data_IF_326762166366
#
_entry.id   IF_326762166366
#
_cell.length_a   1.000
_cell.length_b   1.000
_cell.length_c   1.000
_cell.angle_alpha   90.00
_cell.angle_beta   90.00
_cell.angle_gamma   90.00
#
_symmetry.space_group_name_H-M   'P 1'
#
loop_
_entity.id
_entity.type
_entity.pdbx_description
1 polymer ?
#
# COMPACT_ATOMS: atom_id res chain seq x y z
N UNK A 1 4.00 4.53 -17.94
CA UNK A 1 3.17 4.10 -18.96
C UNK A 1 4.46 2.32 -19.65
N UNK A 2 3.44 1.99 -20.18
CA UNK A 2 4.27 0.32 -21.17
C UNK A 2 4.76 0.96 -22.18
N UNK A 3 5.67 0.70 -22.56
CA UNK A 3 6.97 0.81 -23.54
C UNK A 3 7.21 -0.67 -24.39
N UNK A 4 6.87 -0.88 -25.61
CA UNK A 4 7.31 -2.12 -26.24
C UNK A 4 8.83 -1.72 -26.52
N UNK A 5 9.70 -2.07 -25.77
CA UNK A 5 11.40 -1.55 -25.96
C UNK A 5 12.05 -2.33 -26.93
N UNK A 6 11.58 -3.53 -26.96
CA UNK A 6 12.36 -4.51 -27.65
C UNK A 6 12.32 -5.73 -27.89
N UNK A 7 12.53 -6.67 -29.17
CA UNK A 7 11.68 -8.57 -29.19
C UNK A 7 12.12 -9.03 -28.13
N UNK A 8 12.93 -8.53 -26.81
CA UNK A 8 13.23 -9.20 -25.52
C UNK A 8 12.78 -8.64 -24.31
N UNK A 9 12.42 -7.51 -24.62
CA UNK A 9 12.54 -6.65 -23.04
C UNK A 9 11.49 -5.50 -23.14
N UNK A 10 10.57 -5.51 -22.14
CA UNK A 10 9.69 -4.45 -22.07
C UNK A 10 10.41 -3.01 -21.24
N UNK A 11 9.36 -2.13 -21.21
CA UNK A 11 9.59 -0.95 -19.97
C UNK A 11 8.66 -0.42 -19.36
N UNK A 12 8.22 -0.38 -18.66
CA UNK A 12 7.68 0.59 -17.58
C UNK A 12 8.52 2.09 -17.04
N UNK A 13 7.90 3.29 -16.92
CA UNK A 13 8.16 4.54 -17.02
C UNK A 13 7.56 5.47 -15.54
N UNK A 14 7.94 5.52 -14.58
CA UNK A 14 7.53 6.55 -13.35
C UNK A 14 8.64 7.97 -14.18
N UNK A 15 7.70 9.11 -14.42
CA UNK A 15 8.21 10.42 -14.61
C UNK A 15 7.90 11.42 -13.90
N UNK A 16 8.41 12.55 -13.25
CA UNK A 16 7.86 13.44 -12.25
C UNK A 16 7.96 14.39 -13.08
N UNK A 17 6.04 15.26 -13.46
CA UNK A 17 6.04 16.85 -13.68
C UNK A 17 6.49 17.46 -12.73
N UNK A 18 7.20 18.01 -12.52
CA UNK A 18 7.71 19.53 -12.48
C UNK A 18 6.93 21.28 -12.88
N UNK A 19 7.19 21.82 -12.30
CA UNK A 19 7.05 23.56 -13.03
C UNK A 19 8.44 24.42 -12.20
N UNK A 20 8.76 24.91 -13.69
CA UNK A 20 9.83 25.93 -12.98
C UNK A 20 9.04 27.28 -12.60
N UNK A 21 10.02 27.72 -12.38
CA UNK A 21 9.37 29.23 -11.80
C UNK A 21 8.67 30.36 -12.62
N UNK A 22 9.12 29.80 -13.85
CA UNK A 22 8.24 30.79 -15.14
C UNK A 22 6.58 30.04 -15.41
N UNK A 23 6.78 28.52 -14.61
CA UNK A 23 5.18 27.76 -14.69
C UNK A 23 5.39 26.65 -15.89
N UNK A 24 6.57 26.74 -16.69
CA UNK A 24 6.98 25.53 -17.42
C UNK A 24 6.63 24.09 -17.20
N UNK A 25 6.24 23.38 -18.13
CA UNK A 25 6.17 22.02 -17.15
C UNK A 25 7.58 21.42 -17.91
N UNK A 26 8.28 21.09 -16.82
CA UNK A 26 9.74 19.89 -17.17
C UNK A 26 9.21 18.55 -16.65
N UNK A 27 9.94 17.16 -17.04
CA UNK A 27 10.10 16.00 -16.77
C UNK A 27 11.58 15.71 -16.54
N UNK A 28 11.23 14.83 -15.37
CA UNK A 28 12.26 14.33 -14.42
C UNK A 28 12.64 15.01 -13.29
N UNK A 29 13.31 14.34 -11.93
CA UNK A 29 13.87 15.12 -10.87
C UNK A 29 14.45 13.89 -10.10
N UNK A 30 15.62 14.21 -8.95
CA UNK A 30 16.74 13.23 -8.81
C UNK A 30 15.69 12.86 -7.28
N UNK A 31 14.69 12.67 -7.25
CA UNK A 31 13.50 12.62 -5.70
C UNK A 31 13.50 10.99 -5.88
N UNK A 32 13.59 10.00 -6.86
CA UNK A 32 13.62 8.71 -5.86
C UNK A 32 15.33 7.95 -5.39
N UNK A 33 14.71 7.56 -3.85
CA UNK A 33 15.87 7.36 -3.45
C UNK A 33 15.82 5.57 -2.94
N UNK A 34 16.81 4.98 -3.11
CA UNK A 34 16.91 4.02 -3.37
C UNK A 34 18.46 3.13 -3.49
N UNK A 35 18.76 2.22 -2.49
CA UNK A 35 20.20 1.34 -2.81
C UNK A 35 20.62 0.64 -4.36
N UNK A 36 21.96 1.19 -4.42
CA UNK A 36 22.16 0.82 -5.63
C UNK A 36 21.98 -0.86 -5.80
N UNK A 37 21.28 -1.33 -7.11
CA UNK A 37 21.20 -2.26 -6.98
C UNK A 37 21.59 -2.94 -9.18
N UNK A 38 21.71 -3.36 -9.37
CA UNK A 38 22.34 -4.00 -10.97
C UNK A 38 20.65 -3.74 -11.64
N UNK A 39 19.73 -4.68 -10.74
CA UNK A 39 18.35 -4.57 -11.76
C UNK A 39 17.58 -3.45 -12.24
N UNK A 40 17.70 -1.95 -11.22
CA UNK A 40 17.48 -0.99 -11.45
C UNK A 40 18.39 0.37 -12.02
N UNK A 41 17.65 1.25 -12.21
CA UNK A 41 18.39 2.53 -13.06
C UNK A 41 19.76 3.17 -12.17
N UNK A 42 21.24 3.34 -12.64
CA UNK A 42 21.62 4.41 -11.65
C UNK A 42 21.12 5.32 -11.24
N UNK A 43 21.94 5.53 -9.74
CA UNK A 43 21.20 6.81 -9.20
C UNK A 43 22.35 8.28 -9.35
N UNK A 44 21.94 9.33 -9.59
CA UNK A 44 20.58 9.58 -9.57
C UNK A 44 19.42 9.27 -10.46
N UNK A 45 18.74 9.20 -9.97
CA UNK A 45 17.80 8.71 -10.99
C UNK A 45 16.76 9.79 -11.15
N UNK A 46 16.77 10.26 -12.61
CA UNK A 46 15.33 11.30 -12.94
C UNK A 46 14.15 11.26 -13.30
N UNK A 47 14.55 9.49 -14.05
CA UNK A 47 13.42 8.94 -14.67
C UNK A 47 13.32 7.72 -13.13
N UNK A 48 12.34 6.69 -12.83
CA UNK A 48 12.82 5.09 -12.80
C UNK A 48 12.15 4.42 -13.77
N UNK A 49 12.44 3.58 -14.45
CA UNK A 49 12.58 2.60 -15.30
C UNK A 49 12.97 1.31 -14.68
N UNK A 50 11.77 0.51 -15.19
CA UNK A 50 11.39 -0.91 -15.00
C UNK A 50 11.45 -1.66 -16.35
N UNK A 51 12.59 -2.06 -16.32
CA UNK A 51 12.83 -2.86 -17.68
C UNK A 51 13.05 -4.55 -17.21
N UNK A 52 12.24 -5.27 -18.32
CA UNK A 52 11.85 -6.60 -17.40
C UNK A 52 11.76 -7.67 -19.19
N UNK A 53 12.19 -8.60 -18.69
CA UNK A 53 11.49 -10.17 -20.15
C UNK A 53 10.14 -9.72 -20.91
N UNK A 54 10.19 -9.53 -21.98
CA UNK A 54 8.74 -9.46 -22.64
C UNK A 54 7.90 -10.13 -22.06
N UNK A 55 8.21 -11.36 -21.75
CA UNK A 55 6.85 -12.30 -21.77
C UNK A 55 6.82 -12.78 -19.57
N UNK A 56 7.37 -11.48 -19.36
CA UNK A 56 6.82 -11.10 -17.51
C UNK A 56 5.87 -10.57 -17.03
N UNK A 57 5.50 -10.00 -18.06
CA UNK A 57 4.10 -8.86 -17.33
C UNK A 57 4.16 -8.43 -15.64
N UNK A 58 5.08 -7.86 -15.69
CA UNK A 58 6.08 -7.14 -14.56
C UNK A 58 4.70 -5.76 -14.32
N UNK A 59 3.99 -5.53 -12.95
CA UNK A 59 3.31 -4.35 -12.92
C UNK A 59 4.42 -3.34 -12.45
N UNK A 60 3.67 -2.02 -12.58
CA UNK A 60 4.05 -0.57 -11.85
C UNK A 60 3.16 -0.21 -12.26
N UNK A 61 2.38 0.46 -10.60
CA UNK A 61 1.15 1.28 -10.43
C UNK A 61 1.23 1.87 -9.30
N UNK A 62 0.57 3.18 -9.47
CA UNK A 62 0.63 4.26 -8.48
C UNK A 62 -1.10 3.24 -7.27
N UNK A 63 -1.13 2.68 -6.09
CA UNK A 63 -2.49 2.69 -5.19
C UNK A 63 -3.03 3.85 -4.49
N UNK A 64 -3.82 4.15 -4.81
CA UNK A 64 -4.48 5.16 -3.91
C UNK A 64 -4.71 5.05 -2.81
N UNK A 65 -4.96 4.13 -2.64
CA UNK A 65 -5.73 3.51 -1.36
C UNK A 65 -4.01 3.42 0.15
N UNK A 66 -3.54 2.65 -0.78
CA UNK A 66 -2.14 3.18 0.11
C UNK A 66 -1.14 4.32 0.15
N UNK A 67 -1.50 4.82 -1.21
CA UNK A 67 -0.43 6.00 -1.44
C UNK A 67 0.90 5.91 -1.97
N UNK A 68 1.04 4.18 -2.45
CA UNK A 68 2.25 3.70 -2.48
C UNK A 68 2.52 3.60 -4.44
N UNK A 69 3.28 3.72 -4.86
CA UNK A 69 3.68 2.99 -6.12
C UNK A 69 4.54 1.93 -6.05
N UNK A 70 3.42 1.25 -6.35
CA UNK A 70 3.74 -0.81 -6.07
C UNK A 70 4.58 -0.98 -8.03
N UNK A 71 5.48 -2.05 -7.12
CA UNK A 71 5.56 -3.02 -8.46
C UNK A 71 6.06 -4.12 -8.21
N UNK A 72 6.49 -4.57 -8.80
CA UNK A 72 6.70 -6.18 -9.08
C UNK A 72 8.48 -5.96 -8.48
N UNK A 73 9.25 -7.15 -7.77
CA UNK A 73 10.22 -7.02 -7.95
C UNK A 73 10.97 -8.61 -8.86
N UNK A 74 12.31 -7.80 -9.34
CA UNK A 74 12.66 -8.42 -10.72
C UNK A 74 13.81 -9.53 -9.83
N UNK A 75 14.06 -10.88 -10.51
CA UNK A 75 15.04 -11.69 -10.65
C UNK A 75 15.39 -11.95 -12.03
N UNK A 76 16.32 -12.61 -12.10
CA UNK A 76 17.00 -13.03 -13.34
C UNK A 76 17.26 -14.52 -13.69
N UNK A 77 16.38 -15.15 -14.94
CA UNK A 77 16.45 -16.39 -14.63
C UNK A 77 17.79 -17.23 -14.95
N UNK A 78 18.28 -15.85 -15.57
CA UNK A 78 20.31 -16.41 -15.69
C UNK A 78 21.67 -16.12 -14.58
N UNK A 79 20.71 -15.73 -13.60
CA UNK A 79 21.50 -15.37 -12.01
C UNK A 79 22.53 -13.95 -12.85
N UNK A 80 22.02 -13.26 -13.84
CA UNK A 80 22.61 -12.13 -14.04
C UNK A 80 21.72 -10.91 -13.88
N UNK A 81 21.80 -10.35 -13.24
CA UNK A 81 20.82 -9.09 -12.90
C UNK A 81 21.07 -7.48 -14.22
N UNK A 82 22.60 -8.09 -14.72
CA UNK A 82 22.47 -6.51 -15.63
C UNK A 82 21.75 -7.40 -17.18
N UNK A 83 21.38 -8.49 -17.56
CA UNK A 83 20.73 -9.11 -18.61
C UNK A 83 19.37 -8.49 -17.89
N UNK A 84 18.83 -7.40 -18.21
CA UNK A 84 17.23 -6.82 -18.22
C UNK A 84 16.47 -7.38 -18.84
N UNK A 85 16.53 -8.53 -20.20
CA UNK A 85 15.60 -8.80 -20.80
C UNK A 85 15.26 -10.41 -20.33
N UNK A 86 16.35 -10.72 -19.13
CA UNK A 86 16.01 -12.32 -18.29
C UNK A 86 15.07 -11.52 -17.16
N UNK A 87 15.11 -10.11 -16.57
CA UNK A 87 14.37 -10.00 -15.74
C UNK A 87 12.58 -10.66 -15.80
N UNK A 88 12.54 -11.20 -15.00
CA UNK A 88 11.05 -11.76 -14.36
C UNK A 88 10.61 -11.27 -13.11
N UNK A 89 8.84 -10.99 -12.92
CA UNK A 89 8.49 -11.19 -11.28
C UNK A 89 8.51 -11.82 -10.80
N UNK A 90 9.17 -11.99 -9.80
CA UNK A 90 9.20 -13.10 -8.47
C UNK A 90 8.03 -13.42 -7.62
N UNK A 91 6.81 -13.03 -7.99
CA UNK A 91 6.25 -12.72 -6.72
C UNK A 91 5.64 -11.31 -5.93
N UNK A 92 7.17 -11.39 -5.40
CA UNK A 92 6.97 -10.44 -4.20
C UNK A 92 6.74 -8.97 -4.50
N UNK A 93 6.22 -7.89 -4.06
CA UNK A 93 6.06 -6.57 -4.12
C UNK A 93 7.22 -5.73 -3.82
N UNK A 94 7.82 -4.46 -3.86
CA UNK A 94 8.41 -3.63 -3.83
C UNK A 94 8.00 -2.16 -3.81
N UNK A 95 7.64 -1.14 -2.99
CA UNK A 95 7.15 0.11 -3.33
C UNK A 95 7.94 1.41 -3.24
N UNK A 96 7.38 2.50 -3.53
CA UNK A 96 7.91 4.02 -3.29
C UNK A 96 6.78 4.64 -2.66
N UNK A 97 7.74 4.83 -1.24
CA UNK A 97 6.84 5.62 -0.17
C UNK A 97 6.77 7.26 -0.53
N UNK A 98 6.57 8.70 -0.38
CA UNK A 98 6.53 9.46 -0.59
C UNK A 98 6.96 10.09 0.67
N UNK A 99 7.76 10.56 0.63
CA UNK A 99 8.18 11.10 2.57
C UNK A 99 9.42 12.14 1.93
N UNK A 100 9.40 13.16 2.90
CA UNK A 100 10.33 14.70 2.93
C UNK A 100 10.76 15.01 1.34
N UNK A 101 9.55 14.71 0.40
CA UNK A 101 9.70 15.34 -0.90
C UNK A 101 10.33 14.43 -1.89
N UNK A 102 10.64 13.21 -1.67
CA UNK A 102 11.45 12.20 -2.07
C UNK A 102 10.29 10.79 -2.30
N UNK A 103 10.47 10.05 -3.57
CA UNK A 103 10.20 9.06 -3.25
C UNK A 103 11.11 7.44 -2.74
N UNK A 104 10.79 7.47 -1.45
CA UNK A 104 11.65 6.25 -0.94
C UNK A 104 11.26 5.02 -1.22
N UNK A 105 11.79 4.27 -1.36
CA UNK A 105 12.11 3.02 -1.81
C UNK A 105 12.02 1.97 -0.65
N UNK A 106 10.85 0.72 -0.58
CA UNK A 106 10.50 -0.21 0.22
C UNK A 106 10.97 -1.33 -0.50
N UNK A 107 12.04 -1.92 -0.09
CA UNK A 107 12.32 -3.46 -0.39
C UNK A 107 11.41 -4.41 -0.60
N UNK A 108 10.37 -4.34 0.23
CA UNK A 108 9.65 -5.77 0.37
C UNK A 108 8.49 -4.72 1.26
N UNK A 109 7.49 -4.78 0.42
CA UNK A 109 5.55 -4.37 1.05
C UNK A 109 5.16 -5.36 1.68
N UNK A 110 4.60 -6.35 1.79
CA UNK A 110 4.00 -7.25 1.79
C UNK A 110 5.37 -8.54 2.95
N UNK A 111 5.73 -7.67 3.92
CA UNK A 111 6.31 -8.78 5.41
C UNK A 111 5.42 -10.05 5.90
N UNK A 112 4.11 -10.41 5.93
CA UNK A 112 3.38 -11.28 5.72
C UNK A 112 3.93 -12.90 5.81
N UNK A 113 4.89 -13.07 6.48
CA UNK A 113 4.57 -14.19 7.22
C UNK A 113 3.55 -14.00 7.84
N UNK A 114 2.28 -14.57 7.21
CA UNK A 114 0.84 -14.77 7.75
C UNK A 114 1.16 -15.96 8.62
N UNK A 115 0.84 -15.28 9.99
CA UNK A 115 0.87 -16.00 11.19
C UNK A 115 0.13 -17.32 10.57
N UNK A 116 1.08 -17.97 10.27
CA UNK A 116 0.48 -19.83 9.84
C UNK A 116 0.38 -20.36 11.15
N UNK A 117 0.52 -19.61 12.07
CA UNK A 117 0.44 -20.82 13.21
C UNK A 117 -1.17 -20.76 13.93
N UNK A 118 -1.73 -21.81 13.48
CA UNK A 118 -3.03 -21.94 13.98
C UNK A 118 -3.98 -21.85 12.89
N UNK A 119 -3.77 -21.49 11.23
CA UNK A 119 -4.27 -21.43 10.20
C UNK A 119 -4.56 -22.71 9.75
N UNK A 120 -5.70 -23.25 9.30
CA UNK A 120 -6.05 -24.47 8.73
C UNK A 120 -5.97 -24.49 7.09
N UNK A 121 -5.30 -25.65 6.80
CA UNK A 121 -4.79 -25.05 5.24
C UNK A 121 -5.62 -24.96 4.41
N UNK A 122 -6.59 -25.45 4.84
CA UNK A 122 -7.80 -25.81 3.96
C UNK A 122 -9.09 -24.60 4.03
N UNK A 123 -8.81 -23.84 4.94
CA UNK A 123 -9.94 -23.04 5.66
C UNK A 123 -9.36 -21.48 6.03
N UNK A 124 -8.09 -21.38 5.73
CA UNK A 124 -8.05 -20.53 6.66
C UNK A 124 -7.78 -19.78 8.16
N UNK A 125 -7.92 -18.89 8.85
CA UNK A 125 -8.16 -18.29 9.92
C UNK A 125 -9.79 -18.48 10.85
N UNK A 126 -10.61 -19.53 10.75
CA UNK A 126 -11.75 -19.58 10.71
C UNK A 126 -12.17 -18.67 11.68
N UNK A 127 -13.60 -17.77 11.39
CA UNK A 127 -13.98 -16.95 13.11
C UNK A 127 -14.41 -18.34 14.35
N UNK A 128 -13.40 -18.75 15.38
CA UNK A 128 -14.05 -19.29 16.03
C UNK A 128 -15.35 -18.89 16.96
N UNK A 129 -16.38 -19.60 16.74
CA UNK A 129 -17.41 -20.02 16.85
C UNK A 129 -17.40 -19.13 18.25
N UNK A 130 -17.73 -17.97 19.02
CA UNK A 130 -17.70 -17.54 20.33
C UNK A 130 -19.19 -18.30 21.27
N UNK A 131 -18.36 -19.30 21.49
CA UNK A 131 -19.20 -20.16 22.27
C UNK A 131 -19.26 -19.71 23.62
N UNK A 132 -20.48 -19.16 23.81
CA UNK A 132 -20.81 -19.12 25.27
C UNK A 132 -21.05 -20.40 26.22
N UNK A 133 -21.29 -21.60 25.66
CA UNK A 133 -21.27 -22.55 26.33
C UNK A 133 -20.07 -23.17 26.85
N UNK A 134 -19.99 -23.76 28.22
CA UNK A 134 -18.94 -24.32 28.46
C UNK A 134 -19.04 -25.99 27.89
N UNK A 135 -18.01 -26.87 28.26
CA UNK A 135 -17.40 -28.10 27.28
C UNK A 135 -18.56 -29.14 27.58
N UNK A 136 -19.31 -28.76 28.92
CA UNK A 136 -20.42 -29.77 28.95
C UNK A 136 -21.78 -29.22 28.49
N UNK A 137 -21.89 -28.06 27.65
CA UNK A 137 -22.89 -27.83 27.18
C UNK A 137 -23.73 -26.34 27.72
N UNK A 138 -23.28 -26.72 28.82
CA UNK A 138 -24.39 -25.41 29.86
C UNK A 138 -23.74 -23.87 29.66
N UNK A 139 -24.21 -22.68 29.38
CA UNK A 139 -24.11 -21.70 29.60
C UNK A 139 -23.00 -21.29 30.84
N UNK A 140 -21.72 -20.97 30.19
CA UNK A 140 -20.66 -19.87 30.99
C UNK A 140 -21.30 -18.75 31.30
N UNK A 141 -22.07 -18.23 32.35
CA UNK A 141 -22.86 -16.88 33.04
C UNK A 141 -22.24 -16.41 32.86
N UNK A 142 -20.19 -16.03 33.57
CA UNK A 142 -19.09 -15.48 33.53
C UNK A 142 -18.77 -15.23 31.54
N UNK A 143 -19.00 -15.81 30.92
CA UNK A 143 -18.44 -15.58 29.31
C UNK A 143 -19.49 -14.83 28.96
N UNK A 144 -20.91 -15.07 29.49
CA UNK A 144 -22.19 -14.17 28.84
C UNK A 144 -21.77 -12.65 29.51
N UNK A 145 -21.43 -12.83 30.45
CA UNK A 145 -21.83 -11.18 31.37
C UNK A 145 -20.46 -10.48 30.67
N UNK A 146 -19.42 -11.11 30.67
CA UNK A 146 -18.45 -10.67 30.23
C UNK A 146 -18.59 -10.00 28.44
N UNK A 147 -19.12 -10.54 28.08
CA UNK A 147 -19.55 -10.23 26.67
C UNK A 147 -20.89 -9.59 26.56
N UNK A 148 -21.69 -9.31 27.53
CA UNK A 148 -22.20 -8.29 27.62
C UNK A 148 -21.85 -6.43 27.71
N UNK A 149 -20.90 -7.17 28.67
CA UNK A 149 -20.21 -6.10 29.09
C UNK A 149 -19.51 -5.40 27.90
N UNK A 150 -18.89 -6.09 27.28
CA UNK A 150 -17.92 -5.48 26.12
C UNK A 150 -18.60 -4.98 24.59
N UNK A 151 -20.17 -5.59 24.72
CA UNK A 151 -20.72 -5.29 23.62
C UNK A 151 -21.92 -3.72 24.40
N UNK A 152 -21.93 -3.72 25.21
CA UNK A 152 -22.37 -2.67 25.91
C UNK A 152 -21.08 -1.41 25.83
N UNK A 153 -20.25 -1.74 25.70
CA UNK A 153 -19.18 -0.52 26.06
C UNK A 153 -18.91 0.09 24.81
N UNK A 154 -18.65 -1.10 23.82
CA UNK A 154 -18.19 -1.03 22.25
C UNK A 154 -20.05 0.09 21.54
N UNK A 155 -21.09 -0.38 21.70
CA UNK A 155 -22.52 0.18 21.71
C UNK A 155 -22.27 1.88 22.35
N UNK A 156 -21.59 2.20 23.66
CA UNK A 156 -21.27 3.90 24.07
C UNK A 156 -20.45 4.21 23.32
N UNK A 157 -19.25 3.77 23.01
CA UNK A 157 -17.92 3.93 22.44
C UNK A 157 -18.35 4.62 20.68
N UNK A 158 -19.30 3.81 20.10
CA UNK A 158 -19.97 3.89 18.92
C UNK A 158 -20.48 4.87 18.74
N UNK A 159 -21.73 5.55 20.01
CA UNK A 159 -22.54 6.68 20.12
C UNK A 159 -21.61 7.65 20.65
N UNK A 160 -20.87 7.28 21.26
CA UNK A 160 -19.80 8.82 21.61
C UNK A 160 -19.27 9.42 20.45
N UNK A 161 -18.57 8.02 19.46
CA UNK A 161 -17.85 8.91 18.58
C UNK A 161 -18.76 9.27 17.59
N UNK A 162 -20.40 9.01 16.75
CA UNK A 162 -21.31 9.56 16.26
C UNK A 162 -21.59 10.61 16.69
N UNK A 163 -21.59 11.72 17.94
CA UNK A 163 -21.59 12.17 18.28
C UNK A 163 -20.75 13.13 18.23
N UNK A 164 -19.39 12.86 18.21
CA UNK A 164 -18.36 13.63 17.91
C UNK A 164 -18.38 14.10 16.58
N UNK A 165 -18.80 13.10 15.90
CA UNK A 165 -18.71 13.62 14.13
C UNK A 165 -19.84 14.60 13.85
N UNK A 166 -20.68 14.27 14.45
CA UNK A 166 -21.89 14.80 14.38
C UNK A 166 -21.60 16.82 14.81
N UNK A 167 -20.91 16.59 16.03
CA UNK A 167 -20.51 17.95 16.38
C UNK A 167 -19.20 18.67 15.57
N UNK A 168 -18.41 17.52 15.35
CA UNK A 168 -17.00 18.51 14.16
C UNK A 168 -18.12 18.81 12.89
N UNK A 169 -19.04 18.28 12.21
CA UNK A 169 -19.50 18.35 11.18
C UNK A 169 -20.03 19.60 11.40
N UNK A 170 -20.98 20.22 12.23
CA UNK A 170 -21.25 21.47 12.86
C UNK A 170 -20.29 22.51 13.06
N UNK A 171 -19.76 22.34 13.37
CA UNK A 171 -18.69 23.26 13.54
C UNK A 171 -17.83 23.22 11.84
N UNK A 172 -17.38 23.09 11.20
CA UNK A 172 -16.91 22.82 9.81
C UNK A 172 -18.27 23.84 9.05
N UNK A 173 -19.37 23.51 9.05
CA UNK A 173 -20.42 23.70 8.73
C UNK A 173 -20.51 25.30 9.10
N UNK A 174 -20.80 25.80 10.48
CA UNK A 174 -20.63 26.80 10.40
C UNK A 174 -19.23 27.79 10.23
N UNK A 175 -17.78 26.92 10.50
CA UNK A 175 -16.95 27.75 9.83
C UNK A 175 -17.42 28.53 8.31
N UNK A 176 -17.80 27.77 7.56
CA UNK A 176 -17.78 27.30 5.82
C UNK A 176 -18.72 28.41 5.93
N UNK A 177 -19.80 28.98 7.11
CA UNK A 177 -20.86 29.91 6.71
C UNK A 177 -20.65 30.97 6.63
N UNK A 178 -19.98 31.28 7.85
CA UNK A 178 -19.11 32.94 8.20
C UNK A 178 -17.74 33.11 7.92
N UNK A 179 -17.40 32.17 6.27
CA UNK A 179 -15.97 32.71 5.81
C UNK A 179 -17.12 33.12 4.27
N UNK A 180 -18.23 32.64 4.12
CA UNK A 180 -18.68 33.35 3.16
C UNK A 180 -19.71 34.72 3.87
N UNK A 181 -19.77 34.76 4.30
CA UNK A 181 -20.72 36.32 4.94
C UNK A 181 -19.49 37.41 4.92
N UNK A 182 -17.89 36.76 4.89
CA UNK A 182 -17.50 37.93 5.50
C UNK A 182 -16.78 38.34 3.70
N UNK A 183 -16.91 37.81 2.50
CA UNK A 183 -16.87 38.15 1.49
C UNK A 183 -18.16 38.48 0.60
#
# INVERSE_FOLDING_TARGET
GFDDYSNLAVRKWIDVLTFDEQGKPQFGAPIFKYKPDSSKPAQPAYRFVLEYKKDGRAKLNYDKDLKLIIFDHLVSETNDPSKKFTLIPDGDYEAFRWQNGAWVHIPKLFNEAADMRGIDPLLGNAPKDATIRDASGKIDEQKLMEQSLQNAAKAKQAAEAEQKQKEEAAKKRKAKLDKAKKN
#
